data_IF_531384165586
#
_entry.id   IF_531384165586
#
_cell.length_a   1.000
_cell.length_b   1.000
_cell.length_c   1.000
_cell.angle_alpha   90.00
_cell.angle_beta   90.00
_cell.angle_gamma   90.00
#
_symmetry.space_group_name_H-M   'P 1'
#
loop_
_entity.id
_entity.type
_entity.pdbx_description
1 polymer ?
#
# COMPACT_ATOMS: atom_id res chain seq x y z
N UNK A 1 8.50 45.61 -52.45
CA UNK A 1 7.80 44.38 -52.57
C UNK A 1 8.26 42.83 -51.94
N UNK A 2 9.75 42.73 -51.70
CA UNK A 2 9.89 41.57 -50.89
C UNK A 2 10.13 41.60 -49.45
N UNK A 3 10.14 42.32 -48.86
CA UNK A 3 10.46 42.59 -47.31
C UNK A 3 8.88 42.46 -46.87
N UNK A 4 8.38 43.31 -47.25
CA UNK A 4 6.58 43.35 -46.59
C UNK A 4 5.61 41.97 -46.74
N UNK A 5 6.32 40.82 -47.88
CA UNK A 5 6.01 39.34 -47.86
C UNK A 5 6.81 38.40 -47.07
N UNK A 6 7.99 38.79 -46.65
CA UNK A 6 8.84 38.25 -45.43
C UNK A 6 8.24 38.67 -44.30
N UNK A 7 7.75 39.85 -43.88
CA UNK A 7 7.29 40.32 -42.98
C UNK A 7 5.99 39.70 -42.37
N UNK A 8 4.92 39.87 -43.14
CA UNK A 8 3.87 38.94 -43.29
C UNK A 8 3.92 37.58 -43.42
N UNK A 9 4.94 36.80 -43.79
CA UNK A 9 5.17 35.09 -43.41
C UNK A 9 5.87 34.85 -41.86
N UNK A 10 6.59 35.67 -41.42
CA UNK A 10 6.75 35.93 -40.44
C UNK A 10 5.85 35.89 -39.15
N UNK A 11 5.04 36.82 -39.50
CA UNK A 11 4.00 37.01 -38.48
C UNK A 11 2.61 35.85 -38.86
N UNK A 12 2.74 34.96 -39.81
CA UNK A 12 1.94 34.42 -39.69
C UNK A 12 2.40 33.10 -39.33
N UNK A 13 3.65 32.23 -39.29
CA UNK A 13 3.69 31.30 -38.40
C UNK A 13 4.16 31.55 -36.98
N UNK A 14 4.95 32.69 -36.79
CA UNK A 14 4.68 33.10 -35.23
C UNK A 14 3.37 33.15 -34.52
N UNK A 15 2.27 33.47 -35.30
CA UNK A 15 0.83 33.38 -35.15
C UNK A 15 -0.10 32.30 -34.64
N UNK A 16 0.64 30.94 -36.14
CA UNK A 16 0.46 29.97 -36.28
C UNK A 16 1.14 29.19 -34.93
N UNK A 17 2.22 29.33 -34.43
CA UNK A 17 2.76 28.75 -33.51
C UNK A 17 2.07 28.82 -32.47
N UNK A 18 2.17 30.23 -31.90
CA UNK A 18 1.32 30.67 -30.66
C UNK A 18 -0.17 29.91 -30.08
N UNK A 19 -0.40 29.99 -31.32
CA UNK A 19 -2.15 28.78 -31.35
C UNK A 19 -1.60 27.65 -31.32
N UNK A 20 -0.89 26.95 -32.23
CA UNK A 20 -0.29 25.62 -31.39
C UNK A 20 0.32 25.55 -29.93
N UNK A 21 0.89 26.36 -29.70
CA UNK A 21 1.17 26.32 -27.98
C UNK A 21 0.20 26.59 -26.92
N UNK A 22 -0.89 27.44 -27.36
CA UNK A 22 -1.94 27.44 -26.65
C UNK A 22 -3.18 26.31 -26.89
N UNK A 23 -3.02 25.38 -28.10
CA UNK A 23 -3.91 24.56 -28.33
C UNK A 23 -3.24 23.59 -27.26
N UNK A 24 -2.04 23.16 -27.32
CA UNK A 24 -1.32 21.99 -26.80
C UNK A 24 -1.35 21.97 -25.15
N UNK A 25 -1.29 23.40 -24.60
CA UNK A 25 -1.74 23.64 -23.15
C UNK A 25 -3.24 23.49 -22.43
N UNK A 26 -4.13 23.66 -23.54
CA UNK A 26 -5.15 23.73 -23.21
C UNK A 26 -5.77 22.03 -23.09
N UNK A 27 -5.55 21.50 -24.24
CA UNK A 27 -5.91 19.93 -24.36
C UNK A 27 -4.72 19.17 -23.23
N UNK A 28 -3.11 19.92 -22.73
CA UNK A 28 -2.69 19.21 -21.43
C UNK A 28 -3.83 19.35 -20.20
N UNK A 29 -4.13 20.54 -20.29
CA UNK A 29 -4.66 21.30 -18.85
C UNK A 29 -5.99 20.26 -18.83
N UNK A 30 -6.68 20.20 -19.78
CA UNK A 30 -8.32 18.64 -19.61
C UNK A 30 -8.10 17.69 -19.50
N UNK A 31 -6.81 17.10 -19.92
CA UNK A 31 -6.28 15.28 -20.04
C UNK A 31 -5.87 15.61 -18.81
N UNK A 32 -5.57 16.44 -18.11
CA UNK A 32 -4.79 16.51 -16.45
C UNK A 32 -6.13 16.63 -15.60
N UNK A 33 -6.96 17.53 -15.90
CA UNK A 33 -8.17 17.31 -15.00
C UNK A 33 -9.37 16.60 -15.11
N UNK A 34 -9.37 16.30 -16.50
CA UNK A 34 -10.36 14.74 -16.57
C UNK A 34 -9.50 13.52 -15.93
N UNK A 35 -8.23 12.98 -16.39
CA UNK A 35 -7.71 11.69 -15.88
C UNK A 35 -7.47 11.90 -14.33
N UNK A 36 -7.50 13.24 -13.78
CA UNK A 36 -7.67 13.58 -11.69
C UNK A 36 -9.09 12.78 -11.38
N UNK A 37 -9.60 13.53 -12.32
CA UNK A 37 -11.34 13.10 -11.57
C UNK A 37 -12.07 11.87 -12.01
N UNK A 38 -11.01 11.19 -13.11
CA UNK A 38 -11.32 10.38 -13.52
C UNK A 38 -10.59 8.77 -12.42
N UNK A 39 -9.46 9.11 -11.69
CA UNK A 39 -8.82 8.47 -10.69
C UNK A 39 -9.51 8.46 -9.72
N UNK A 40 -10.06 10.05 -8.94
CA UNK A 40 -10.68 9.85 -7.60
C UNK A 40 -12.11 9.03 -7.92
N UNK A 41 -12.82 9.20 -8.79
CA UNK A 41 -14.33 8.48 -8.80
C UNK A 41 -13.69 6.73 -8.58
N UNK A 42 -12.60 6.12 -9.43
CA UNK A 42 -12.36 5.01 -9.61
C UNK A 42 -11.27 4.35 -8.18
N UNK A 43 -11.12 5.56 -7.13
CA UNK A 43 -10.71 5.26 -5.68
C UNK A 43 -11.82 5.19 -4.66
N UNK A 44 -12.93 5.92 -5.49
CA UNK A 44 -14.29 5.77 -4.89
C UNK A 44 -14.69 4.48 -4.39
N UNK A 45 -15.08 3.86 -5.66
CA UNK A 45 -15.56 2.44 -5.83
C UNK A 45 -14.57 1.48 -5.69
N UNK A 46 -13.07 1.59 -5.77
CA UNK A 46 -12.06 0.20 -5.43
C UNK A 46 -11.29 0.81 -4.59
N UNK A 47 -11.08 1.71 -3.58
CA UNK A 47 -10.22 2.11 -2.83
C UNK A 47 -8.95 3.02 -3.39
N UNK A 48 -8.14 3.43 -2.42
CA UNK A 48 -7.13 4.28 -2.98
C UNK A 48 -5.74 3.44 -2.51
N UNK A 49 -4.90 3.37 -2.62
CA UNK A 49 -3.36 2.45 -2.54
C UNK A 49 -3.20 2.30 -1.11
N UNK A 50 -3.67 1.08 -0.75
CA UNK A 50 -3.24 0.54 0.67
C UNK A 50 -1.73 0.81 1.44
N UNK A 51 -2.03 0.67 2.42
CA UNK A 51 -0.98 0.64 3.42
C UNK A 51 -1.05 -0.50 4.60
N UNK A 52 -0.59 -1.10 4.85
CA UNK A 52 -0.65 -1.76 6.30
C UNK A 52 0.44 -1.59 7.03
N UNK A 53 0.06 -0.79 7.68
CA UNK A 53 1.14 -0.79 9.34
C UNK A 53 1.62 -2.10 10.34
N UNK A 54 2.45 -1.84 10.41
CA UNK A 54 2.74 -3.29 11.53
C UNK A 54 2.17 -3.04 12.70
N UNK A 55 1.96 -4.13 13.26
CA UNK A 55 0.66 -4.29 14.68
C UNK A 55 2.09 -4.27 15.78
N UNK A 56 0.97 -3.27 16.75
CA UNK A 56 2.24 -3.53 18.28
C UNK A 56 1.25 -3.68 19.29
N UNK A 57 2.19 -3.50 20.46
CA UNK A 57 0.92 -3.97 21.74
C UNK A 57 1.91 -2.91 22.50
N UNK A 58 0.83 -2.93 23.63
CA UNK A 58 1.35 -1.42 25.20
C UNK A 58 1.34 -2.58 26.22
N UNK A 59 1.81 -2.27 27.20
CA UNK A 59 1.46 -2.62 28.81
C UNK A 59 1.50 -1.43 29.40
N UNK A 60 1.12 -0.76 30.36
CA UNK A 60 1.03 0.27 31.15
C UNK A 60 2.06 -0.28 32.47
N UNK A 61 3.07 0.41 32.62
CA UNK A 61 4.26 0.57 33.35
C UNK A 61 4.69 2.08 33.72
N UNK A 62 4.97 2.71 35.21
CA UNK A 62 5.12 3.60 35.27
C UNK A 62 6.30 4.34 35.50
N UNK A 63 7.38 3.21 34.85
CA UNK A 63 8.92 3.76 34.23
C UNK A 63 8.64 4.09 33.03
N UNK A 64 8.02 4.01 32.33
CA UNK A 64 8.10 4.19 30.97
C UNK A 64 7.34 5.76 30.50
N UNK A 65 8.09 6.98 29.15
CA UNK A 65 7.29 7.32 29.06
C UNK A 65 5.90 7.76 28.94
N UNK A 66 5.11 8.35 29.17
CA UNK A 66 3.51 8.84 29.18
C UNK A 66 2.84 7.51 29.86
N UNK A 67 3.69 6.17 30.63
CA UNK A 67 3.23 5.77 31.44
C UNK A 67 2.88 4.45 30.38
N UNK A 68 3.34 4.09 29.40
CA UNK A 68 2.72 3.22 28.67
C UNK A 68 4.67 2.04 27.59
N UNK A 69 4.47 1.24 28.16
CA UNK A 69 5.88 0.61 26.88
C UNK A 69 5.41 -0.31 26.31
N UNK A 70 5.67 0.52 24.70
CA UNK A 70 5.61 -0.39 23.87
C UNK A 70 5.83 -1.69 22.99
N UNK A 71 5.23 -2.69 22.62
CA UNK A 71 6.16 -3.68 22.59
C UNK A 71 5.78 -4.19 20.87
N UNK A 72 6.68 -4.69 20.03
CA UNK A 72 6.89 -5.50 19.01
C UNK A 72 6.58 -6.84 18.99
N UNK A 73 5.82 -7.41 17.59
CA UNK A 73 5.88 -8.99 17.65
C UNK A 73 7.37 -9.28 17.51
N UNK A 74 7.60 -10.23 18.87
CA UNK A 74 8.84 -10.86 18.44
C UNK A 74 9.05 -12.01 17.11
N UNK A 75 8.01 -12.17 16.42
CA UNK A 75 7.94 -13.38 15.35
C UNK A 75 6.82 -12.80 14.71
N UNK A 76 6.81 -12.30 12.95
CA UNK A 76 5.78 -12.32 12.27
C UNK A 76 6.25 -13.13 11.12
N UNK A 77 5.18 -13.45 10.35
CA UNK A 77 4.67 -14.29 9.49
C UNK A 77 3.66 -13.45 8.75
N UNK A 78 3.78 -13.31 7.03
CA UNK A 78 2.87 -12.51 6.20
C UNK A 78 2.66 -12.58 5.09
N UNK A 79 1.48 -12.93 4.61
CA UNK A 79 1.28 -13.99 3.27
C UNK A 79 -0.02 -13.43 3.13
N UNK A 80 0.99 -12.61 1.37
CA UNK A 80 0.05 -11.55 0.81
C UNK A 80 0.04 -11.99 -0.38
N UNK A 81 -1.41 -12.18 -1.38
CA UNK A 81 -1.70 -12.87 -2.79
C UNK A 81 -2.07 -11.58 -3.18
N UNK A 82 -1.80 -10.82 -3.93
CA UNK A 82 -1.90 -9.25 -5.03
C UNK A 82 -2.51 -9.87 -6.02
N UNK A 83 -3.49 -9.70 -6.61
CA UNK A 83 -4.09 -9.66 -8.01
C UNK A 83 -4.30 -8.69 -8.58
N UNK A 84 -3.26 -8.26 -9.86
CA UNK A 84 -3.93 -6.76 -10.51
C UNK A 84 -5.07 -7.12 -11.60
N UNK A 85 -5.92 -6.19 -11.24
CA UNK A 85 -7.28 -6.24 -12.06
C UNK A 85 -7.26 -5.21 -12.65
N UNK A 86 -6.78 -4.48 -13.89
CA UNK A 86 -6.96 -3.65 -14.42
C UNK A 86 -8.15 -2.96 -14.45
N UNK A 87 -8.95 -1.95 -14.43
CA UNK A 87 -10.43 -1.40 -14.86
C UNK A 87 -10.63 -0.51 -15.85
N UNK A 88 -11.06 -0.44 -17.17
CA UNK A 88 -11.19 0.46 -18.14
C UNK A 88 -12.27 1.45 -17.62
N UNK A 89 -12.08 3.01 -17.38
CA UNK A 89 -13.27 3.74 -17.24
C UNK A 89 -13.03 5.15 -18.25
N UNK A 90 -13.85 5.10 -19.50
CA UNK A 90 -13.94 5.41 -20.42
C UNK A 90 -12.67 5.44 -21.55
N UNK A 91 -11.50 5.81 -21.83
CA UNK A 91 -10.60 5.93 -22.09
C UNK A 91 -9.11 5.52 -21.62
N UNK A 92 -9.01 5.44 -20.03
CA UNK A 92 -8.16 5.12 -19.68
C UNK A 92 -8.05 3.82 -18.24
N UNK A 93 -7.28 3.68 -18.58
CA UNK A 93 -6.71 1.97 -17.65
C UNK A 93 -6.26 2.78 -16.58
N UNK A 94 -7.19 2.36 -15.38
CA UNK A 94 -6.81 2.41 -14.30
C UNK A 94 -5.97 1.25 -13.30
N UNK A 95 -5.19 1.03 -12.52
CA UNK A 95 -4.27 0.45 -12.07
C UNK A 95 -5.15 -0.57 -10.59
N UNK A 96 -5.88 -0.96 -10.83
CA UNK A 96 -6.72 -1.84 -9.65
C UNK A 96 -6.22 -3.25 -9.10
N UNK A 97 -6.65 -3.59 -7.91
CA UNK A 97 -6.31 -4.54 -7.57
C UNK A 97 -7.11 -5.09 -6.29
N UNK A 98 -6.98 -6.56 -6.49
CA UNK A 98 -7.48 -7.16 -5.42
C UNK A 98 -6.17 -7.77 -3.97
N UNK A 99 -6.49 -7.80 -2.77
CA UNK A 99 -5.21 -8.22 -1.93
C UNK A 99 -6.05 -9.41 -1.13
N UNK A 100 -5.33 -9.99 -0.59
CA UNK A 100 -5.70 -11.15 0.05
C UNK A 100 -4.45 -11.03 1.44
N UNK A 101 -4.71 -10.52 2.94
CA UNK A 101 -3.61 -10.69 3.76
C UNK A 101 -3.92 -11.54 4.68
N UNK A 102 -3.08 -12.74 5.31
CA UNK A 102 -2.77 -13.23 5.98
C UNK A 102 -1.63 -13.16 7.21
N UNK A 103 -1.69 -12.83 8.30
CA UNK A 103 -0.65 -13.13 9.29
C UNK A 103 -0.17 -13.39 10.21
N UNK A 104 0.44 -14.15 11.06
CA UNK A 104 0.45 -14.48 12.05
C UNK A 104 2.25 -13.83 12.68
N UNK A 105 1.48 -13.04 13.84
CA UNK A 105 2.18 -12.34 15.08
C UNK A 105 2.13 -13.00 16.11
N UNK A 106 3.74 -13.33 16.66
CA UNK A 106 3.71 -13.25 18.12
C UNK A 106 4.27 -12.25 19.14
N UNK A 107 3.31 -11.79 20.38
CA UNK A 107 3.79 -11.10 21.23
C UNK A 107 4.29 -11.74 22.24
N UNK A 108 5.66 -11.25 22.96
CA UNK A 108 5.92 -11.56 24.07
C UNK A 108 6.39 -10.82 25.15
N UNK A 109 5.69 -11.53 26.62
CA UNK A 109 5.91 -10.33 27.49
C UNK A 109 7.17 -9.96 28.01
N UNK A 110 7.98 -9.31 27.98
CA UNK A 110 8.95 -9.06 28.34
C UNK A 110 9.86 -8.72 29.79
N UNK A 111 8.74 -9.14 30.68
CA UNK A 111 8.82 -8.69 31.98
C UNK A 111 8.90 -10.14 32.70
N UNK A 112 8.88 -10.20 33.98
CA UNK A 112 9.21 -11.04 34.89
C UNK A 112 7.96 -11.28 35.46
N UNK A 113 6.83 -10.45 35.43
CA UNK A 113 5.37 -10.25 36.26
C UNK A 113 4.37 -10.48 35.45
N UNK A 114 3.02 -10.80 35.53
CA UNK A 114 1.72 -11.19 34.45
C UNK A 114 1.58 -9.40 34.28
N UNK A 115 1.24 -9.23 33.16
CA UNK A 115 1.09 -8.38 32.51
C UNK A 115 0.33 -7.97 31.48
N UNK A 116 -1.18 -6.90 31.55
CA UNK A 116 -2.07 -6.70 30.51
C UNK A 116 -1.48 -5.97 29.48
N UNK A 117 -1.85 -6.86 28.69
CA UNK A 117 -1.24 -6.55 26.80
C UNK A 117 -2.14 -6.09 26.23
N UNK A 118 -2.35 -4.41 25.44
CA UNK A 118 -3.03 -4.32 24.58
C UNK A 118 -2.48 -4.15 23.28
N UNK A 119 -2.62 -5.57 22.54
CA UNK A 119 -2.76 -5.67 21.06
C UNK A 119 -3.30 -5.05 20.27
N UNK A 120 -2.47 -4.21 19.70
CA UNK A 120 -3.80 -3.28 17.97
C UNK A 120 -2.88 -4.13 17.04
N UNK A 121 -4.01 -3.99 16.55
CA UNK A 121 -3.47 -3.73 14.75
C UNK A 121 -4.37 -2.95 14.17
N UNK A 122 -3.56 -2.11 13.20
CA UNK A 122 -4.45 -1.13 12.27
C UNK A 122 -5.02 -1.62 11.11
N UNK A 123 -5.84 -1.15 10.76
CA UNK A 123 -6.43 -1.71 9.61
C UNK A 123 -5.99 -0.63 8.47
N UNK A 124 -5.59 -1.32 7.18
CA UNK A 124 -5.68 -0.33 6.00
C UNK A 124 -7.17 0.52 5.62
N UNK A 125 -5.96 1.99 5.97
CA UNK A 125 -6.46 3.22 6.01
C UNK A 125 -8.04 3.21 4.84
N UNK A 126 -8.43 4.07 4.13
CA UNK A 126 -10.05 4.07 3.63
C UNK A 126 -9.92 2.90 2.09
N UNK A 127 -10.10 1.77 3.38
CA UNK A 127 -10.40 0.47 2.25
C UNK A 127 -11.72 0.44 1.91
N UNK A 128 -12.11 0.18 0.47
CA UNK A 128 -13.29 0.08 -0.30
C UNK A 128 -14.37 -1.07 0.63
N UNK A 129 -14.24 -1.13 1.96
CA UNK A 129 -14.27 -2.72 2.77
C UNK A 129 -13.41 -3.96 2.70
N UNK A 130 -13.72 -4.66 4.16
CA UNK A 130 -12.89 -5.24 4.57
C UNK A 130 -13.74 -6.86 4.01
N UNK A 131 -13.44 -7.53 3.66
CA UNK A 131 -14.28 -9.00 3.35
C UNK A 131 -13.24 -9.67 4.00
N UNK A 132 -14.20 -10.80 4.99
CA UNK A 132 -13.64 -11.88 6.12
C UNK A 132 -12.50 -11.49 6.75
N UNK A 133 -12.59 -10.38 7.20
CA UNK A 133 -11.76 -9.61 8.58
C UNK A 133 -11.73 -10.87 9.67
N UNK A 134 -10.81 -11.34 10.20
CA UNK A 134 -10.39 -11.61 11.57
C UNK A 134 -9.43 -11.48 11.95
N UNK A 135 -9.63 -11.27 13.62
CA UNK A 135 -8.63 -10.90 14.69
C UNK A 135 -8.60 -12.28 15.42
N UNK A 136 -8.11 -13.06 15.67
CA UNK A 136 -8.38 -14.19 16.76
C UNK A 136 -6.73 -13.85 17.19
N UNK A 137 -7.02 -13.76 18.59
CA UNK A 137 -6.20 -13.84 19.88
C UNK A 137 -5.81 -15.05 20.83
N UNK A 138 -4.71 -16.10 20.47
CA UNK A 138 -4.05 -17.17 20.95
C UNK A 138 -5.51 -18.33 20.36
N UNK A 139 -5.98 -18.83 21.55
CA UNK A 139 -6.91 -20.28 21.52
C UNK A 139 -8.80 -19.27 21.26
N UNK A 140 -8.71 -17.98 20.94
CA UNK A 140 -10.22 -17.63 21.61
C UNK A 140 -10.67 -17.07 19.96
N UNK A 141 -11.29 -17.72 19.77
CA UNK A 141 -12.21 -17.78 18.05
C UNK A 141 -13.48 -16.97 18.80
N UNK A 142 -13.50 -15.83 19.26
CA UNK A 142 -14.67 -15.09 19.37
C UNK A 142 -14.55 -13.85 18.37
N UNK A 143 -15.14 -13.94 17.24
CA UNK A 143 -14.88 -13.29 16.10
C UNK A 143 -15.85 -11.48 16.51
N UNK A 144 -16.79 -11.68 17.55
CA UNK A 144 -17.50 -10.28 17.47
C UNK A 144 -16.67 -9.67 18.69
N UNK A 145 -15.15 -9.34 19.09
CA UNK A 145 -14.48 -8.91 19.84
C UNK A 145 -13.93 -7.96 18.37
N UNK A 146 -13.78 -8.32 17.34
CA UNK A 146 -13.17 -7.86 16.42
C UNK A 146 -13.51 -6.35 15.65
N UNK A 147 -14.38 -5.78 16.57
CA UNK A 147 -14.58 -3.93 15.80
C UNK A 147 -14.07 -3.18 15.93
N UNK A 148 -13.62 -2.32 14.71
CA UNK A 148 -12.95 -1.90 14.74
C UNK A 148 -13.25 -0.20 15.61
N UNK A 149 -12.15 0.46 16.13
CA UNK A 149 -12.51 1.41 16.56
C UNK A 149 -12.52 2.58 15.76
N UNK A 150 -13.20 3.72 16.22
CA UNK A 150 -12.74 5.20 15.21
C UNK A 150 -11.90 5.50 14.88
N UNK A 151 -10.60 4.79 15.36
CA UNK A 151 -9.27 5.46 14.89
C UNK A 151 -8.73 4.09 13.63
N UNK A 152 -9.47 3.32 13.54
CA UNK A 152 -9.46 2.57 12.31
C UNK A 152 -8.23 1.51 12.67
N UNK A 153 -8.54 0.95 14.22
CA UNK A 153 -7.85 -0.09 14.54
C UNK A 153 -8.94 -0.86 15.12
N UNK A 154 -8.21 -2.39 15.35
CA UNK A 154 -8.72 -2.98 16.22
C UNK A 154 -7.72 -3.22 17.48
N UNK A 155 -8.12 -3.01 18.83
CA UNK A 155 -7.06 -3.50 19.90
C UNK A 155 -8.00 -3.93 21.02
N UNK A 156 -7.43 -5.28 21.36
CA UNK A 156 -7.50 -6.25 22.75
C UNK A 156 -7.12 -6.32 23.40
N UNK A 157 -7.28 -6.41 24.79
CA UNK A 157 -6.87 -6.93 25.93
C UNK A 157 -6.68 -8.03 26.13
N UNK A 158 -5.33 -8.35 26.97
CA UNK A 158 -5.26 -9.86 27.06
C UNK A 158 -4.22 -10.24 28.39
N UNK A 159 -4.03 -10.68 29.39
CA UNK A 159 -3.52 -10.96 30.71
C UNK A 159 -2.49 -12.18 29.80
N UNK A 160 -1.18 -11.67 29.72
CA UNK A 160 -0.12 -12.42 29.81
C UNK A 160 0.70 -12.91 30.89
N UNK A 161 1.14 -14.47 31.46
CA UNK A 161 1.81 -14.52 32.37
C UNK A 161 3.59 -13.89 31.95
N UNK A 162 4.39 -14.00 33.28
CA UNK A 162 5.58 -14.15 33.05
C UNK A 162 6.07 -14.47 32.10
N UNK A 163 6.54 -13.78 30.76
CA UNK A 163 7.72 -13.81 29.90
C UNK A 163 6.98 -15.23 28.66
N UNK A 164 5.89 -15.27 29.42
CA UNK A 164 4.38 -15.88 28.03
C UNK A 164 4.43 -15.14 26.99
N UNK A 165 4.09 -16.12 26.13
CA UNK A 165 3.58 -15.21 24.20
C UNK A 165 2.21 -15.94 24.46
N UNK A 166 2.01 -14.48 23.09
CA UNK A 166 0.39 -15.03 22.27
C UNK A 166 0.65 -14.75 21.08
N UNK A 167 -0.19 -15.67 19.82
CA UNK A 167 -0.20 -15.39 18.71
C UNK A 167 -1.07 -14.83 18.33
N UNK A 168 -0.96 -13.25 17.33
CA UNK A 168 -2.35 -12.52 16.95
C UNK A 168 -2.39 -13.55 15.58
N UNK A 169 -3.63 -14.13 15.11
CA UNK A 169 -3.75 -14.15 13.92
C UNK A 169 -5.12 -13.45 12.99
N UNK A 170 -4.54 -12.86 11.99
CA UNK A 170 -5.04 -11.63 11.39
C UNK A 170 -5.15 -12.24 9.92
N UNK A 171 -6.01 -11.90 9.19
CA UNK A 171 -6.59 -12.09 7.72
C UNK A 171 -7.64 -11.34 7.46
N UNK A 172 -7.61 -10.51 5.73
CA UNK A 172 -8.56 -9.83 5.07
C UNK A 172 -8.04 -9.94 3.97
N UNK A 173 -9.52 -9.68 3.11
CA UNK A 173 -9.66 -8.89 1.79
C UNK A 173 -10.27 -7.83 1.47
N UNK A 174 -9.36 -7.35 0.72
CA UNK A 174 -9.46 -5.79 0.10
C UNK A 174 -9.50 -5.57 -1.29
N UNK A 175 -9.77 -3.97 -1.72
CA UNK A 175 -9.01 -3.67 -3.02
C UNK A 175 -8.79 -2.02 -2.95
N UNK A 176 -8.18 -2.08 -3.57
CA UNK A 176 -7.08 -1.26 -3.68
C UNK A 176 -6.38 -0.47 -5.15
N UNK A 177 -6.09 0.86 -5.45
CA UNK A 177 -5.26 1.17 -6.41
C UNK A 177 -3.76 1.38 -6.04
N UNK A 178 -3.55 1.29 -7.77
CA UNK A 178 -1.80 1.99 -7.71
C UNK A 178 -0.70 1.23 -7.04
N UNK A 179 -0.71 0.96 -5.97
CA UNK A 179 0.18 0.48 -5.25
C UNK A 179 -0.39 -0.24 -3.87
N UNK A 180 0.27 -1.32 -3.22
CA UNK A 180 -0.07 -2.30 -2.08
C UNK A 180 1.61 -2.03 -0.86
N UNK A 181 1.22 -1.25 0.20
CA UNK A 181 2.63 -1.05 1.14
C UNK A 181 2.13 -2.07 2.50
N UNK A 182 3.36 -2.73 2.84
CA UNK A 182 3.81 -2.93 4.16
C UNK A 182 4.76 -1.75 4.58
N UNK A 183 4.33 -1.22 6.38
CA UNK A 183 5.06 -0.14 6.77
C UNK A 183 5.52 -0.86 8.02
N UNK A 184 6.56 -0.58 8.30
CA UNK A 184 7.42 -0.94 9.48
C UNK A 184 7.13 0.01 10.29
N UNK A 185 7.14 0.54 11.91
CA UNK A 185 7.58 1.58 12.48
C UNK A 185 9.03 2.34 12.49
N UNK A 186 9.02 3.65 12.41
CA UNK A 186 10.28 3.77 11.90
C UNK A 186 11.49 4.21 13.31
N UNK A 187 12.48 3.73 13.15
CA UNK A 187 13.67 3.56 14.09
C UNK A 187 13.70 2.47 15.49
N UNK A 188 12.58 1.08 14.93
CA UNK A 188 12.16 0.36 15.80
C UNK A 188 12.81 -1.13 15.11
N UNK A 189 13.69 -1.81 15.99
CA UNK A 189 14.14 -3.01 15.50
C UNK A 189 13.03 -4.39 14.99
N UNK A 190 12.71 -4.66 14.06
CA UNK A 190 12.30 -5.75 13.53
C UNK A 190 12.77 -7.06 14.18
N UNK A 191 12.06 -7.93 14.58
CA UNK A 191 12.40 -9.37 14.69
C UNK A 191 11.90 -10.43 14.22
N UNK A 192 12.87 -11.50 13.44
CA UNK A 192 12.00 -12.26 12.92
C UNK A 192 10.78 -12.42 11.83
N UNK A 193 10.79 -11.87 11.15
CA UNK A 193 9.99 -11.39 10.20
C UNK A 193 10.19 -11.38 8.66
N UNK A 194 8.86 -12.43 8.69
CA UNK A 194 9.09 -12.71 7.13
C UNK A 194 7.93 -12.20 6.40
N UNK A 195 7.96 -12.10 5.10
CA UNK A 195 7.09 -11.72 4.36
C UNK A 195 6.95 -12.38 2.61
N UNK A 196 6.14 -13.54 2.69
CA UNK A 196 5.76 -13.93 1.39
C UNK A 196 4.49 -12.80 0.73
N UNK A 197 5.19 -13.00 -0.77
CA UNK A 197 4.45 -11.97 -1.65
C UNK A 197 4.13 -12.70 -2.94
N UNK A 198 3.01 -13.32 -3.12
CA UNK A 198 2.67 -14.12 -4.51
C UNK A 198 1.65 -13.03 -5.53
N UNK A 199 2.26 -12.70 -6.58
CA UNK A 199 0.97 -12.31 -7.78
C UNK A 199 0.93 -13.41 -8.40
N UNK A 200 -0.26 -11.88 -9.55
CA UNK A 200 -1.24 -12.61 -10.56
C UNK A 200 -0.08 -11.71 -12.13
N UNK A 201 0.97 -11.40 -11.79
CA UNK A 201 1.45 -10.33 -13.14
C UNK A 201 3.20 -10.72 -12.91
N UNK A 202 3.53 -10.44 -14.33
CA UNK A 202 5.14 -10.40 -14.50
C UNK A 202 5.83 -9.87 -14.22
N UNK A 203 5.05 -8.04 -13.96
CA UNK A 203 5.71 -6.94 -14.34
C UNK A 203 6.26 -6.39 -13.01
N UNK A 204 7.07 -6.59 -12.25
CA UNK A 204 7.33 -6.28 -11.16
C UNK A 204 8.09 -4.91 -10.96
N UNK A 205 7.62 -3.83 -10.30
CA UNK A 205 7.87 -2.80 -10.01
C UNK A 205 8.08 -2.51 -8.37
N UNK A 206 9.38 -1.96 -7.73
CA UNK A 206 8.88 -1.30 -6.34
C UNK A 206 8.95 0.01 -6.53
N UNK A 207 7.60 0.43 -5.72
CA UNK A 207 8.01 2.17 -4.68
C UNK A 207 9.40 2.63 -4.56
N UNK A 208 9.56 3.80 -4.70
CA UNK A 208 10.27 4.66 -3.91
C UNK A 208 10.44 4.56 -2.68
N UNK A 209 11.69 3.68 -2.00
CA UNK A 209 11.73 4.15 -0.43
C UNK A 209 11.18 2.25 0.15
N UNK A 210 11.51 1.47 -0.21
CA UNK A 210 10.56 -0.15 -0.26
C UNK A 210 11.90 -1.00 -0.97
N UNK A 211 12.01 -1.57 0.15
CA UNK A 211 13.24 -2.65 0.13
C UNK A 211 13.18 -3.98 -0.79
N UNK A 212 13.70 -4.23 -1.58
CA UNK A 212 13.88 -5.61 -2.41
C UNK A 212 13.69 -6.50 -1.78
N UNK A 213 13.06 -8.00 -2.29
CA UNK A 213 13.07 -9.30 -1.67
C UNK A 213 14.54 -9.98 -1.67
N UNK A 214 14.66 -10.76 -0.82
CA UNK A 214 15.53 -11.59 -0.70
C UNK A 214 15.67 -12.77 -1.28
N UNK A 215 14.86 -13.19 -2.16
CA UNK A 215 14.01 -14.43 -2.95
C UNK A 215 13.63 -13.84 -3.81
N UNK A 216 13.00 -14.66 -5.10
CA UNK A 216 12.55 -14.12 -6.35
C UNK A 216 12.00 -15.39 -6.79
N UNK A 217 10.72 -16.05 -7.27
CA UNK A 217 11.01 -17.34 -8.04
C UNK A 217 9.85 -16.86 -9.02
N UNK A 218 9.55 -17.01 -10.08
CA UNK A 218 9.01 -17.16 -10.97
C UNK A 218 7.72 -18.43 -11.59
N UNK A 219 6.36 -18.08 -10.89
CA UNK A 219 5.39 -19.10 -11.39
C UNK A 219 4.63 -19.08 -12.61
N UNK A 220 4.30 -19.92 -12.95
CA UNK A 220 3.26 -19.76 -14.42
C UNK A 220 2.62 -18.62 -14.83
N UNK A 221 1.59 -17.50 -13.66
CA UNK A 221 1.23 -15.95 -13.80
C UNK A 221 2.24 -15.11 -13.45
N UNK A 222 3.04 -15.12 -12.55
CA UNK A 222 3.63 -14.39 -11.77
C UNK A 222 4.67 -14.61 -11.26
N UNK A 223 5.25 -14.03 -9.91
CA UNK A 223 6.19 -14.00 -8.84
C UNK A 223 5.73 -14.31 -7.35
N UNK A 224 6.98 -15.61 -6.59
CA UNK A 224 6.80 -15.82 -5.62
C UNK A 224 7.97 -14.48 -4.98
N UNK A 225 7.59 -13.87 -4.25
CA UNK A 225 8.88 -13.10 -3.61
C UNK A 225 9.05 -13.06 -2.25
N UNK A 226 9.86 -12.90 -1.50
CA UNK A 226 10.33 -13.40 0.01
C UNK A 226 10.84 -12.13 0.50
N UNK A 227 10.92 -11.79 1.56
CA UNK A 227 11.57 -10.80 2.21
C UNK A 227 11.46 -11.54 3.49
N UNK A 228 12.70 -11.67 4.25
CA UNK A 228 12.99 -12.51 5.21
C UNK A 228 14.27 -11.52 6.69
N UNK A 229 13.84 -10.79 6.90
CA UNK A 229 14.53 -9.82 8.16
C UNK A 229 14.20 -10.57 9.56
N UNK A 230 15.78 -11.26 9.57
CA UNK A 230 16.24 -12.28 10.71
C UNK A 230 16.16 -11.08 12.04
N UNK A 231 16.82 -10.32 11.73
CA UNK A 231 16.72 -9.09 12.70
C UNK A 231 17.36 -7.46 11.96
N UNK A 232 16.66 -6.98 11.72
CA UNK A 232 16.85 -5.47 11.40
C UNK A 232 16.83 -4.39 11.96
N UNK A 233 17.44 -3.06 12.10
CA UNK A 233 17.34 -1.71 12.51
C UNK A 233 16.68 -1.20 11.55
N UNK A 234 15.21 -0.48 11.47
CA UNK A 234 14.75 0.59 10.62
C UNK A 234 14.26 -0.27 9.35
N UNK A 235 13.92 -1.13 9.52
CA UNK A 235 13.44 -2.43 8.79
C UNK A 235 12.54 -1.44 7.38
N UNK A 236 13.07 -1.17 5.91
CA UNK A 236 12.56 -0.85 4.94
C UNK A 236 10.94 -1.25 4.31
N UNK A 237 10.31 -0.56 4.30
CA UNK A 237 8.84 -0.47 3.99
C UNK A 237 9.17 -1.46 2.51
N UNK A 238 8.29 -2.57 2.53
CA UNK A 238 8.36 -3.49 1.53
C UNK A 238 6.77 -3.24 0.43
N UNK A 239 6.60 -2.86 -0.70
CA UNK A 239 5.78 -2.31 -1.84
C UNK A 239 5.93 -3.05 -2.80
N UNK A 240 4.71 -2.92 -3.67
CA UNK A 240 4.71 -3.23 -4.77
C UNK A 240 3.67 -2.39 -5.85
N UNK A 241 4.40 -1.76 -7.02
CA UNK A 241 3.33 -1.41 -8.33
C UNK A 241 2.44 -2.07 -8.70
N UNK A 242 1.17 -1.76 -8.84
CA UNK A 242 0.79 -2.33 -10.19
C UNK A 242 0.88 -2.16 -11.76
N UNK A 243 1.16 -3.16 -12.42
CA UNK A 243 1.53 -2.92 -13.37
C UNK A 243 0.61 -2.09 -14.47
N UNK A 244 1.14 -1.16 -15.42
CA UNK A 244 1.21 -0.46 -16.05
C UNK A 244 0.61 -1.00 -17.30
N UNK A 245 -0.94 -0.48 -17.81
CA UNK A 245 -1.22 -0.41 -19.02
C UNK A 245 -1.18 0.67 -19.90
N UNK A 246 -0.60 1.10 -21.22
CA UNK A 246 -0.85 1.86 -22.06
C UNK A 246 -1.78 2.54 -22.14
N UNK A 247 -2.45 3.60 -21.79
CA UNK A 247 -3.26 4.47 -22.24
C UNK A 247 -3.47 5.12 -23.80
N UNK A 248 -4.03 4.62 -24.62
CA UNK A 248 -3.63 5.12 -26.19
C UNK A 248 -3.88 6.61 -26.59
N UNK A 249 -4.99 7.34 -25.56
CA UNK A 249 -5.62 8.43 -25.68
C UNK A 249 -4.54 9.69 -25.52
N UNK A 250 -3.88 9.64 -24.47
CA UNK A 250 -2.54 10.54 -23.81
C UNK A 250 -1.24 10.27 -25.10
N UNK A 251 -0.82 8.73 -25.02
CA UNK A 251 0.27 8.41 -26.30
C UNK A 251 -0.36 8.99 -27.64
N UNK A 252 -1.42 9.01 -27.84
CA UNK A 252 -1.63 9.53 -29.49
C UNK A 252 -1.90 10.99 -29.25
N UNK A 253 -1.90 11.91 -28.17
CA UNK A 253 -1.78 13.15 -27.96
C UNK A 253 -0.69 13.53 -28.00
N UNK A 254 0.22 13.12 -27.77
CA UNK A 254 1.65 13.09 -27.26
C UNK A 254 2.48 13.05 -28.88
N UNK A 255 2.24 11.52 -29.80
CA UNK A 255 2.51 11.69 -31.27
C UNK A 255 2.28 12.95 -31.90
N UNK A 256 0.84 13.27 -31.57
CA UNK A 256 0.32 14.43 -32.48
C UNK A 256 0.74 16.06 -32.24
N UNK A 257 1.49 16.15 -31.54
CA UNK A 257 2.03 17.31 -31.09
C UNK A 257 3.66 17.51 -30.85
N UNK A 258 4.03 16.32 -31.70
CA UNK A 258 6.36 16.08 -31.56
C UNK A 258 6.31 15.56 -33.55
#
# INVERSE_FOLDING_TARGET
MKTTHLIASLAIIACTTAAWFLLGAALSYRTNESTATLQKEVSGVWGPALTQEHPHAWFETPNAPGGRAQVLPSSSQVTVLLASEPKRRGLLWHRTYEVDVKSDYVFTNPTKIPQTFYISYPLPADTAGLHGFAFLLGDDDNPAQSVPGPSGRVTRAILLPASGAVTLHTGYRTRGTNTWKYHFPDNHRIADFKLTMRTNFPEINFPVGTGSPGERAQNSDGFSLVWDYPDVLAAPSIGMDMPKRLNAGPVAARIAFF
#
